data_IF_293965819224
#
_entry.id   IF_293965819224
#
_cell.length_a   1.000
_cell.length_b   1.000
_cell.length_c   1.000
_cell.angle_alpha   90.00
_cell.angle_beta   90.00
_cell.angle_gamma   90.00
#
_symmetry.space_group_name_H-M   'P 1'
#
loop_
_entity.id
_entity.type
_entity.pdbx_description
1 polymer ?
#
# COMPACT_ATOMS: atom_id res chain seq x y z
N UNK A 1 -5.67 13.80 24.10
CA UNK A 1 -5.94 12.29 23.30
C UNK A 1 -4.52 12.53 22.32
N UNK A 2 -5.00 11.17 22.76
CA UNK A 2 -3.74 10.06 22.04
C UNK A 2 -4.04 9.95 20.39
N UNK A 3 -3.10 10.59 19.25
CA UNK A 3 -3.33 10.38 17.89
C UNK A 3 -3.35 8.83 17.88
N UNK A 4 -3.60 8.40 16.63
CA UNK A 4 -3.48 7.42 16.26
C UNK A 4 -2.02 7.28 15.35
N UNK A 5 -1.20 6.10 15.43
CA UNK A 5 -0.04 6.15 15.14
C UNK A 5 -0.42 4.89 13.66
N UNK A 6 0.28 4.94 12.46
CA UNK A 6 0.13 3.83 11.57
C UNK A 6 1.66 4.13 11.25
N UNK A 7 2.07 2.59 11.61
CA UNK A 7 3.70 2.72 11.32
C UNK A 7 3.55 1.41 10.21
N UNK A 8 4.36 2.03 8.66
CA UNK A 8 4.55 0.77 8.07
C UNK A 8 5.51 0.35 7.53
N UNK A 9 5.45 -1.37 6.94
CA UNK A 9 6.98 -1.91 6.48
C UNK A 9 6.41 -2.19 4.94
N UNK A 10 7.58 -1.35 4.49
CA UNK A 10 7.17 -1.26 2.99
C UNK A 10 8.39 -2.83 2.07
N UNK A 11 8.27 -2.84 1.01
CA UNK A 11 9.38 -3.49 0.22
C UNK A 11 10.53 -2.48 -0.34
N UNK A 12 10.03 -1.45 -1.06
CA UNK A 12 10.72 -0.71 -1.99
C UNK A 12 10.84 0.04 -1.36
N UNK A 13 12.16 0.86 -2.07
CA UNK A 13 12.40 2.72 -1.96
C UNK A 13 11.49 4.03 -2.30
N UNK A 14 10.68 3.54 -3.43
CA UNK A 14 9.24 4.34 -3.90
C UNK A 14 8.52 4.32 -2.55
N UNK A 15 8.39 3.15 -2.35
CA UNK A 15 7.00 2.91 -1.10
C UNK A 15 7.18 3.64 -0.09
N UNK A 16 8.49 3.80 0.57
CA UNK A 16 8.63 4.57 1.87
C UNK A 16 7.95 6.14 1.89
N UNK A 17 7.88 6.60 0.33
CA UNK A 17 7.52 7.98 0.48
C UNK A 17 6.26 8.15 0.01
N UNK A 18 5.60 7.02 -0.62
CA UNK A 18 4.60 7.07 -1.27
C UNK A 18 3.21 6.69 0.08
N UNK A 19 3.85 5.19 0.94
CA UNK A 19 2.92 4.59 1.91
C UNK A 19 2.20 6.03 2.83
N UNK A 20 3.31 6.71 3.02
CA UNK A 20 3.00 8.20 3.92
C UNK A 20 1.85 8.98 3.45
N UNK A 21 1.90 9.06 1.90
CA UNK A 21 0.87 9.72 1.22
C UNK A 21 -0.69 8.78 1.39
N UNK A 22 -0.13 7.84 1.19
CA UNK A 22 -1.45 7.06 0.83
C UNK A 22 -2.18 7.01 2.14
N UNK A 23 -1.62 6.71 3.21
CA UNK A 23 -2.20 6.19 4.83
C UNK A 23 -2.53 7.48 5.18
N UNK A 24 -1.96 8.73 5.07
CA UNK A 24 -2.41 9.93 5.19
C UNK A 24 -3.87 10.40 4.71
N UNK A 25 -4.20 10.29 3.02
CA UNK A 25 -5.06 10.93 2.41
C UNK A 25 -6.10 9.60 2.23
N UNK A 26 -5.95 8.17 3.08
CA UNK A 26 -7.13 7.52 3.25
C UNK A 26 -7.55 7.94 4.99
N UNK A 27 -7.17 7.93 5.75
CA UNK A 27 -7.53 8.61 6.82
C UNK A 27 -8.59 9.82 6.82
N UNK A 28 -8.04 10.90 5.94
CA UNK A 28 -8.62 12.06 5.82
C UNK A 28 -9.83 11.97 4.95
N UNK A 29 -9.98 10.91 3.78
CA UNK A 29 -10.64 11.23 2.32
C UNK A 29 -11.90 9.73 3.09
N UNK A 30 -11.66 8.95 3.85
CA UNK A 30 -12.20 7.74 4.00
C UNK A 30 -12.82 7.50 5.54
N UNK A 31 -11.91 8.13 6.26
CA UNK A 31 -12.13 8.16 7.96
C UNK A 31 -12.51 9.01 8.34
N UNK A 32 -12.01 10.70 7.50
CA UNK A 32 -12.84 11.52 7.96
C UNK A 32 -11.96 12.00 9.53
N UNK A 33 -10.50 11.58 9.28
CA UNK A 33 -9.79 11.95 10.56
C UNK A 33 -7.98 11.88 10.28
N UNK A 34 -7.24 12.47 11.16
CA UNK A 34 -6.27 12.62 11.42
C UNK A 34 -5.25 11.48 11.47
N UNK A 35 -4.01 10.91 10.85
CA UNK A 35 -3.40 9.46 11.48
C UNK A 35 -1.73 10.39 11.84
N UNK A 36 -0.77 9.73 12.65
CA UNK A 36 0.57 10.09 12.51
C UNK A 36 1.27 8.74 11.86
N UNK A 37 1.79 9.06 10.78
CA UNK A 37 2.45 7.87 9.93
C UNK A 37 4.41 8.09 10.52
N UNK A 38 4.27 7.30 10.98
CA UNK A 38 5.97 6.46 11.86
C UNK A 38 7.01 6.44 10.57
N UNK A 39 7.69 6.69 10.77
CA UNK A 39 8.88 6.56 9.74
C UNK A 39 9.13 4.91 9.10
N UNK A 40 8.36 5.08 7.96
CA UNK A 40 8.63 3.80 6.91
C UNK A 40 9.77 2.83 7.50
N UNK A 41 9.43 1.44 7.54
CA UNK A 41 10.99 0.57 7.80
C UNK A 41 10.77 -0.04 6.34
N UNK A 42 11.68 -0.06 5.55
CA UNK A 42 11.84 -0.97 4.39
C UNK A 42 12.58 -2.00 4.42
N UNK A 43 11.98 -3.16 4.26
CA UNK A 43 11.97 -4.45 4.51
C UNK A 43 12.92 -5.06 2.94
N UNK A 44 13.29 -5.75 2.63
CA UNK A 44 13.57 -6.23 1.04
C UNK A 44 13.32 -7.69 1.17
N UNK A 45 12.35 -7.96 -0.53
CA UNK A 45 11.42 -8.90 -0.40
C UNK A 45 12.06 -10.11 0.07
N UNK A 46 13.27 -10.70 0.15
CA UNK A 46 13.53 -11.71 0.18
C UNK A 46 14.09 -11.91 1.81
N UNK A 47 14.13 -10.91 2.47
CA UNK A 47 13.42 -10.59 3.84
C UNK A 47 12.04 -11.16 4.61
N UNK A 48 11.34 -10.03 3.80
CA UNK A 48 10.21 -9.71 3.94
C UNK A 48 9.24 -11.42 3.79
N UNK A 49 9.81 -12.15 3.10
CA UNK A 49 9.24 -13.54 3.18
C UNK A 49 9.62 -14.32 4.15
N UNK A 50 10.36 -14.15 5.06
CA UNK A 50 11.25 -15.19 5.83
C UNK A 50 10.04 -14.37 7.47
N UNK A 51 9.44 -15.43 7.83
CA UNK A 51 8.87 -15.04 8.94
C UNK A 51 9.21 -14.62 10.24
N UNK A 52 10.78 -15.11 10.66
CA UNK A 52 11.53 -14.29 11.66
C UNK A 52 11.83 -12.60 11.23
N UNK A 53 12.37 -12.60 10.49
CA UNK A 53 12.50 -11.25 9.97
C UNK A 53 11.71 -10.34 10.09
N UNK A 54 10.64 -10.64 9.51
CA UNK A 54 8.93 -9.95 9.07
C UNK A 54 8.34 -10.08 10.87
N UNK A 55 8.83 -10.51 11.60
CA UNK A 55 8.60 -10.78 13.11
C UNK A 55 9.20 -9.67 13.77
N UNK A 56 10.56 -9.46 13.72
CA UNK A 56 11.35 -8.19 13.57
C UNK A 56 11.17 -7.11 13.58
N UNK A 57 10.82 -6.79 12.46
CA UNK A 57 10.45 -5.39 11.42
C UNK A 57 8.94 -5.26 12.18
N UNK A 58 8.06 -6.02 12.20
CA UNK A 58 6.86 -6.06 13.07
C UNK A 58 7.16 -5.29 14.78
N UNK A 59 7.89 -5.72 15.40
CA UNK A 59 7.78 -5.93 16.79
C UNK A 59 9.07 -4.46 16.81
N UNK A 60 9.72 -3.91 15.68
CA UNK A 60 10.63 -2.80 15.66
C UNK A 60 9.72 -1.33 15.48
N UNK A 61 8.91 -1.87 14.79
CA UNK A 61 7.90 -0.80 13.77
C UNK A 61 6.23 -0.58 15.55
N UNK A 62 5.99 -1.36 16.00
CA UNK A 62 4.85 -1.45 16.90
C UNK A 62 5.19 -1.21 18.39
N UNK A 63 6.57 -0.75 18.53
CA UNK A 63 7.16 -0.10 19.32
C UNK A 63 7.14 1.54 19.15
N UNK A 64 6.89 2.03 17.87
CA UNK A 64 6.24 3.33 17.65
C UNK A 64 4.86 3.60 17.67
N UNK A 65 4.25 3.03 18.24
CA UNK A 65 2.54 3.04 18.38
C UNK A 65 2.75 3.15 19.68
N UNK A 66 2.59 4.55 20.24
CA UNK A 66 2.52 4.45 22.31
C UNK A 66 0.81 4.61 21.85
N UNK A 67 -0.13 4.23 21.41
CA UNK A 67 -1.60 4.38 21.74
C UNK A 67 -2.27 3.41 20.75
N UNK A 68 -3.10 4.67 20.21
CA UNK A 68 -4.66 3.76 19.12
C UNK A 68 -3.50 3.63 17.82
N UNK A 69 -3.92 2.83 17.02
CA UNK A 69 -3.26 2.32 15.82
C UNK A 69 -2.16 1.39 15.51
N UNK A 70 -1.31 0.94 14.50
CA UNK A 70 -0.94 -0.21 14.57
C UNK A 70 0.40 -0.31 13.66
N UNK A 71 0.67 -1.88 12.97
CA UNK A 71 1.41 -1.80 11.94
C UNK A 71 0.95 -2.34 10.71
N UNK A 72 1.22 -1.00 9.67
CA UNK A 72 0.83 -1.74 8.49
C UNK A 72 1.72 -2.55 7.76
N UNK A 73 1.91 -3.76 7.00
CA UNK A 73 2.70 -4.35 5.74
C UNK A 73 2.08 -4.36 4.87
N UNK A 74 2.86 -3.76 3.94
CA UNK A 74 2.39 -3.33 2.70
C UNK A 74 3.70 -3.98 1.90
N UNK A 75 3.03 -5.24 0.67
CA UNK A 75 4.21 -6.02 -0.29
C UNK A 75 3.70 -6.25 -1.55
N UNK A 76 4.62 -6.11 -2.58
CA UNK A 76 3.83 -6.64 -3.85
C UNK A 76 3.53 -8.15 -3.57
N UNK A 77 2.57 -8.14 -4.03
CA UNK A 77 2.24 -9.86 -4.46
C UNK A 77 2.95 -10.46 -6.23
N UNK A 78 4.13 -9.69 -6.23
CA UNK A 78 4.64 -10.25 -7.41
C UNK A 78 5.74 -11.80 -6.85
N UNK A 79 5.12 -12.79 -6.77
CA UNK A 79 4.98 -14.10 -6.75
C UNK A 79 4.78 -14.87 -7.33
N UNK A 80 5.69 -15.86 -8.47
CA UNK A 80 5.89 -17.08 -9.22
C UNK A 80 4.82 -18.03 -8.20
N UNK A 81 5.17 -18.04 -6.68
CA UNK A 81 4.39 -19.01 -6.10
C UNK A 81 3.58 -19.27 -5.11
N UNK A 82 2.36 -17.92 -5.18
CA UNK A 82 1.33 -17.28 -4.67
C UNK A 82 0.55 -16.57 -5.46
N UNK A 83 -0.83 -16.99 -6.18
CA UNK A 83 -1.53 -16.47 -6.89
C UNK A 83 -2.83 -15.92 -6.38
N UNK A 84 -2.57 -15.92 -4.93
CA UNK A 84 -3.99 -15.15 -4.12
C UNK A 84 -3.38 -14.77 -2.79
N UNK A 85 -3.56 -12.85 -3.17
CA UNK A 85 -3.36 -12.48 -2.13
C UNK A 85 -3.29 -12.98 -0.63
N UNK A 86 -4.49 -13.09 -0.68
CA UNK A 86 -5.44 -13.49 0.70
C UNK A 86 -4.30 -14.61 1.32
N UNK A 87 -3.90 -15.88 0.82
CA UNK A 87 -2.80 -17.25 1.36
C UNK A 87 -1.55 -15.85 1.38
N UNK A 88 -1.40 -15.46 0.43
CA UNK A 88 0.03 -14.96 0.96
C UNK A 88 0.25 -13.80 2.22
N UNK A 89 -1.18 -12.83 2.75
CA UNK A 89 -1.43 -12.42 3.59
C UNK A 89 -0.80 -13.49 4.60
N UNK A 90 -1.89 -14.50 4.96
CA UNK A 90 -2.24 -15.03 6.00
C UNK A 90 -0.67 -15.92 6.28
N UNK A 91 0.19 -16.50 5.07
CA UNK A 91 1.31 -16.83 5.28
C UNK A 91 2.54 -16.22 6.19
N UNK A 92 2.21 -14.58 5.79
CA UNK A 92 3.16 -14.06 6.29
C UNK A 92 2.76 -13.39 7.66
N UNK A 93 1.54 -13.75 8.19
CA UNK A 93 0.69 -13.50 9.45
C UNK A 93 1.66 -13.54 10.42
N UNK A 94 1.92 -12.38 11.48
CA UNK A 94 2.77 -12.74 13.08
C UNK A 94 2.12 -13.90 13.17
N UNK A 95 2.74 -14.55 14.36
CA UNK A 95 2.41 -15.47 15.09
C UNK A 95 1.27 -14.56 16.21
N UNK A 96 0.78 -15.40 16.54
CA UNK A 96 0.12 -14.49 18.10
C UNK A 96 0.35 -14.29 18.89
N UNK A 97 0.32 -13.07 19.47
CA UNK A 97 0.36 -12.44 20.61
C UNK A 97 1.65 -11.94 20.42
N UNK A 98 2.16 -11.81 19.04
CA UNK A 98 4.07 -10.97 18.81
C UNK A 98 4.39 -9.75 19.33
N UNK A 99 3.08 -9.03 19.28
CA UNK A 99 2.80 -7.57 19.85
C UNK A 99 1.52 -7.27 20.14
N UNK A 100 1.18 -6.43 20.99
CA UNK A 100 0.32 -5.85 21.73
C UNK A 100 -0.37 -4.96 20.88
N UNK A 101 -0.25 -4.61 19.56
CA UNK A 101 -0.81 -3.46 18.76
C UNK A 101 -1.08 -4.57 17.42
N UNK A 102 -2.61 -3.80 16.67
CA UNK A 102 -3.03 -4.48 15.55
C UNK A 102 -1.85 -4.34 14.22
N UNK A 103 -1.71 -5.61 13.24
CA UNK A 103 -1.03 -5.42 12.65
C UNK A 103 -1.74 -6.27 11.06
N UNK A 104 -1.89 -5.14 10.78
CA UNK A 104 -2.66 -5.50 9.28
C UNK A 104 -1.79 -5.43 7.77
N UNK A 105 -1.59 -6.59 6.93
CA UNK A 105 -1.29 -7.35 5.80
C UNK A 105 -1.98 -7.13 5.08
N UNK A 106 -1.27 -5.81 3.96
CA UNK A 106 -2.02 -5.75 2.19
C UNK A 106 -0.87 -6.25 1.72
N UNK A 107 -1.23 -6.99 0.57
CA UNK A 107 -0.48 -7.50 -0.81
C UNK A 107 -1.51 -6.81 -2.11
N UNK A 108 -0.65 -5.63 -2.32
CA UNK A 108 -0.65 -5.24 -4.01
C UNK A 108 -0.94 -6.74 -4.81
N UNK A 109 -1.77 -6.42 -5.74
CA UNK A 109 -2.06 -7.48 -6.31
C UNK A 109 -1.19 -7.32 -7.82
N UNK A 110 -0.01 -8.13 -7.78
CA UNK A 110 0.80 -8.27 -8.64
C UNK A 110 1.81 -7.05 -7.94
N UNK A 111 1.49 -6.04 -8.29
CA UNK A 111 2.24 -4.88 -8.23
C UNK A 111 1.91 -3.26 -7.45
N UNK A 112 2.39 -2.35 -6.84
CA UNK A 112 1.71 -1.45 -6.74
C UNK A 112 1.18 -0.83 -7.31
N UNK A 113 2.07 -0.61 -8.89
CA UNK A 113 1.43 -0.10 -10.03
C UNK A 113 0.20 -0.28 -10.12
N UNK A 114 -0.54 -1.76 -10.27
CA UNK A 114 -2.00 -1.82 -10.35
C UNK A 114 -3.20 -0.83 -9.50
N UNK A 115 -2.73 -0.09 -8.45
CA UNK A 115 -3.52 1.00 -8.11
C UNK A 115 -3.32 1.88 -8.70
N UNK A 116 -2.19 2.33 -9.43
CA UNK A 116 -2.27 3.52 -10.27
C UNK A 116 -3.03 3.47 -11.34
N UNK A 117 -2.79 2.20 -12.40
CA UNK A 117 -3.68 1.59 -13.18
C UNK A 117 -5.03 1.66 -13.19
N UNK A 118 -5.83 1.27 -11.87
CA UNK A 118 -7.01 1.60 -11.21
C UNK A 118 -7.68 2.86 -11.34
N UNK A 119 -6.97 3.79 -11.10
CA UNK A 119 -7.28 5.29 -11.34
C UNK A 119 -6.13 5.73 -12.42
N UNK A 120 -5.96 5.75 -13.63
CA UNK A 120 -4.94 6.32 -14.61
C UNK A 120 -5.81 7.29 -15.05
N UNK A 121 -7.12 7.38 -15.31
CA UNK A 121 -7.73 8.72 -16.37
C UNK A 121 -7.65 9.52 -14.69
N UNK A 122 -7.66 9.47 -13.28
CA UNK A 122 -7.92 10.51 -12.41
C UNK A 122 -6.01 11.43 -12.51
N UNK A 123 -5.07 10.44 -13.31
CA UNK A 123 -3.92 11.08 -13.34
C UNK A 123 -3.43 12.00 -14.91
N UNK A 124 -4.57 12.20 -15.41
CA UNK A 124 -4.04 12.62 -17.29
C UNK A 124 -3.89 14.11 -16.60
N UNK A 125 -4.46 15.01 -15.66
CA UNK A 125 -4.06 15.83 -15.28
C UNK A 125 -2.52 15.82 -14.63
N UNK A 126 -1.40 14.90 -14.39
CA UNK A 126 -0.28 15.43 -14.49
C UNK A 126 0.62 15.06 -15.31
N UNK A 127 1.89 15.69 -15.46
CA UNK A 127 2.53 15.96 -17.01
C UNK A 127 3.00 14.80 -17.19
N UNK A 128 3.41 13.95 -16.27
CA UNK A 128 3.85 12.71 -16.76
C UNK A 128 3.22 11.69 -17.03
N UNK A 129 1.77 11.84 -17.58
CA UNK A 129 0.54 10.92 -17.76
C UNK A 129 0.20 11.57 -19.08
N UNK A 130 -0.26 10.62 -20.12
CA UNK A 130 -1.15 10.82 -21.20
C UNK A 130 -2.56 11.61 -20.81
N UNK A 131 -2.84 12.42 -21.77
CA UNK A 131 -4.20 13.26 -21.55
C UNK A 131 -4.66 12.14 -21.77
N UNK A 132 -4.99 11.14 -22.49
CA UNK A 132 -5.74 10.29 -23.23
C UNK A 132 -5.60 8.63 -22.25
N UNK A 133 -5.20 8.74 -21.32
CA UNK A 133 -4.73 7.56 -20.57
C UNK A 133 -5.89 6.56 -20.01
N UNK A 134 -6.55 5.50 -20.19
CA UNK A 134 -7.49 4.55 -19.86
C UNK A 134 -6.89 3.80 -19.06
N UNK A 135 -7.80 3.24 -18.17
CA UNK A 135 -7.48 2.04 -17.43
C UNK A 135 -7.53 1.04 -18.54
N UNK A 136 -6.62 -0.11 -18.48
CA UNK A 136 -7.19 -1.69 -18.73
C UNK A 136 -8.29 -2.47 -18.17
N UNK A 137 -9.24 -2.63 -18.87
CA UNK A 137 -10.45 -3.31 -18.04
C UNK A 137 -10.58 -3.78 -17.30
N UNK A 138 -9.68 -4.48 -16.91
CA UNK A 138 -8.70 -5.24 -15.56
C UNK A 138 -7.89 -4.84 -15.07
N UNK A 139 -7.14 -4.14 -14.01
CA UNK A 139 -6.35 -3.63 -13.82
C UNK A 139 -5.25 -4.76 -12.91
N UNK A 140 -5.77 -5.62 -12.48
CA UNK A 140 -5.26 -6.37 -11.70
C UNK A 140 -5.29 -8.02 -12.34
N UNK A 141 -5.66 -7.74 -13.58
CA UNK A 141 -5.61 -9.46 -14.13
C UNK A 141 -4.30 -9.84 -14.73
N UNK A 142 -3.66 -8.56 -15.44
CA UNK A 142 -2.82 -8.69 -16.35
C UNK A 142 -1.58 -8.24 -15.50
N UNK A 143 -0.46 -9.19 -15.13
CA UNK A 143 1.07 -9.00 -14.78
C UNK A 143 1.64 -8.19 -15.70
N UNK A 144 2.19 -6.92 -15.23
CA UNK A 144 3.27 -6.12 -15.66
C UNK A 144 2.44 -4.56 -15.94
N UNK A 145 2.00 -4.59 -14.43
CA UNK A 145 0.85 -3.59 -14.23
C UNK A 145 1.99 -2.29 -14.19
N UNK A 146 3.02 -2.27 -13.92
CA UNK A 146 4.65 -1.21 -14.45
C UNK A 146 4.48 -0.95 -15.61
N UNK A 147 4.88 -1.68 -16.47
CA UNK A 147 5.38 -1.99 -18.19
C UNK A 147 3.69 -1.24 -18.80
N UNK A 148 2.70 -1.65 -18.22
CA UNK A 148 1.20 -0.81 -18.68
C UNK A 148 1.04 0.41 -18.62
N UNK A 149 1.65 0.96 -17.16
CA UNK A 149 1.71 2.22 -16.77
C UNK A 149 2.26 3.25 -17.29
N UNK A 150 4.03 2.66 -17.49
CA UNK A 150 4.69 3.03 -18.36
C UNK A 150 4.14 3.56 -20.20
N UNK A 151 3.49 2.84 -20.31
CA UNK A 151 2.61 2.44 -22.23
C UNK A 151 1.78 4.10 -21.94
N UNK A 152 1.32 4.19 -20.81
CA UNK A 152 0.41 5.70 -20.59
C UNK A 152 0.96 6.85 -20.36
N UNK A 153 2.28 6.95 -19.80
CA UNK A 153 3.35 7.65 -19.33
C UNK A 153 3.99 8.52 -20.54
N UNK A 154 4.45 10.03 -20.48
CA UNK A 154 4.71 10.45 -21.20
C UNK A 154 6.50 10.24 -20.83
N UNK A 155 7.07 9.54 -20.25
CA UNK A 155 8.37 9.48 -19.69
C UNK A 155 8.41 7.95 -18.67
N UNK A 156 9.73 7.81 -18.79
CA UNK A 156 9.53 6.50 -17.93
C UNK A 156 9.22 6.38 -16.70
N UNK A 157 8.71 5.23 -16.28
CA UNK A 157 8.31 5.52 -15.16
C UNK A 157 9.25 5.04 -14.24
N UNK A 158 9.51 5.56 -13.25
CA UNK A 158 10.26 5.10 -12.42
C UNK A 158 9.87 5.26 -10.69
N UNK A 159 9.68 4.30 -9.67
CA UNK A 159 9.47 3.91 -8.44
C UNK A 159 9.52 5.15 -7.52
N UNK A 160 10.80 5.50 -7.40
CA UNK A 160 11.08 6.89 -6.26
C UNK A 160 10.76 7.77 -6.79
N UNK A 161 10.46 8.37 -7.87
CA UNK A 161 10.19 9.88 -8.33
C UNK A 161 8.68 9.65 -8.32
N UNK A 162 7.52 8.53 -9.37
CA UNK A 162 6.58 8.79 -9.12
C UNK A 162 5.92 8.14 -8.18
N UNK A 163 5.70 7.17 -7.53
CA UNK A 163 4.87 6.92 -6.61
C UNK A 163 4.24 7.13 -5.23
N UNK A 164 5.53 8.11 -5.01
CA UNK A 164 4.45 9.56 -4.22
C UNK A 164 3.90 10.59 -4.72
N UNK A 165 4.60 11.19 -5.50
CA UNK A 165 3.70 12.26 -6.32
C UNK A 165 2.11 11.26 -7.03
N UNK A 166 2.02 10.32 -7.52
CA UNK A 166 0.65 9.98 -7.90
C UNK A 166 0.18 9.45 -6.78
N UNK A 167 0.60 8.67 -5.79
CA UNK A 167 -0.32 8.38 -4.58
C UNK A 167 -0.65 9.73 -3.59
N UNK A 168 -0.36 10.85 -3.92
CA UNK A 168 -0.44 12.20 -3.72
C UNK A 168 -1.78 12.83 -4.21
N UNK A 169 -2.09 12.13 -5.55
CA UNK A 169 -2.72 13.12 -6.42
C UNK A 169 -4.09 11.95 -6.96
N UNK A 170 -3.75 10.64 -7.02
CA UNK A 170 -4.85 9.52 -7.62
C UNK A 170 -6.32 10.10 -6.75
N UNK A 171 -7.22 9.56 -7.97
CA UNK A 171 -8.33 9.65 -6.90
C UNK A 171 -8.57 7.98 -6.35
N UNK A 172 -8.47 8.19 -4.91
CA UNK A 172 -8.50 7.18 -4.36
C UNK A 172 -10.00 6.30 -4.31
N UNK A 173 -11.25 6.85 -4.29
CA UNK A 173 -12.54 6.31 -4.46
C UNK A 173 -12.48 5.37 -6.16
N UNK A 174 -11.73 5.91 -7.21
CA UNK A 174 -11.30 5.28 -8.10
C UNK A 174 -10.67 4.05 -8.38
N UNK A 175 -9.66 4.30 -7.42
CA UNK A 175 -8.57 3.16 -7.28
C UNK A 175 -9.47 1.88 -6.01
N UNK A 176 -10.13 2.30 -5.98
CA UNK A 176 -10.92 1.39 -4.62
C UNK A 176 -12.35 1.32 -5.34
N UNK A 177 -12.48 1.62 -6.34
CA UNK A 177 -13.43 1.02 -7.39
C UNK A 177 -12.75 -0.15 -8.20
N UNK A 178 -12.25 -0.01 -8.40
CA UNK A 178 -10.99 -0.68 -9.42
C UNK A 178 -10.14 -1.64 -9.14
N UNK A 179 -9.56 -1.70 -8.24
CA UNK A 179 -9.06 -2.79 -7.43
C UNK A 179 -9.20 -3.26 -5.97
N UNK A 180 -9.19 -4.43 -6.29
CA UNK A 180 -9.96 -5.14 -5.01
C UNK A 180 -8.76 -5.34 -3.80
N UNK A 181 -7.08 -5.27 -3.99
CA UNK A 181 -5.99 -5.16 -3.46
C UNK A 181 -5.99 -3.87 -2.92
N UNK A 182 -6.07 -3.08 -3.77
CA UNK A 182 -6.11 -0.92 -2.84
C UNK A 182 -7.90 -0.97 -1.96
N UNK A 183 -8.93 -1.58 -2.40
CA UNK A 183 -9.87 -1.77 -0.96
C UNK A 183 -9.15 -2.93 0.26
N UNK A 184 -8.40 -3.83 0.07
CA UNK A 184 -7.89 -4.21 1.06
C UNK A 184 -6.87 -3.26 1.91
N UNK A 185 -6.04 -2.21 1.16
CA UNK A 185 -5.57 -1.42 2.05
C UNK A 185 -6.20 -0.32 2.35
N UNK A 186 -7.60 0.14 1.72
CA UNK A 186 -8.32 0.98 2.74
C UNK A 186 -9.10 0.40 3.69
N UNK A 187 -9.43 -0.64 4.01
CA UNK A 187 -9.71 -1.75 4.85
C UNK A 187 -8.45 -1.90 5.76
N UNK A 188 -8.00 -1.98 4.66
CA UNK A 188 -6.66 -2.18 6.77
C UNK A 188 -6.44 -0.60 7.49
N UNK A 189 -6.41 0.39 6.89
CA UNK A 189 -6.23 1.29 7.19
C UNK A 189 -7.37 2.16 8.21
N UNK A 190 -8.81 1.59 7.65
CA UNK A 190 -10.39 2.00 8.84
C UNK A 190 -9.27 0.99 9.68
N UNK A 191 -9.46 -0.19 9.85
CA UNK A 191 -9.08 -1.02 10.76
C UNK A 191 -7.96 -0.75 12.24
N UNK A 192 -6.85 -0.09 11.37
CA UNK A 192 -5.48 0.11 12.04
C UNK A 192 -6.17 1.95 12.77
N UNK A 193 -6.98 2.18 12.44
CA UNK A 193 -7.47 3.54 13.09
C UNK A 193 -8.51 3.14 13.82
N UNK A 194 -9.09 2.33 14.08
CA UNK A 194 -10.51 1.71 15.25
C UNK A 194 -11.86 2.24 14.55
N UNK A 195 -12.11 2.52 13.36
CA UNK A 195 -13.32 2.35 12.94
C UNK A 195 -13.78 0.75 12.56
N UNK A 196 -15.20 1.17 13.10
CA UNK A 196 -16.08 -0.29 13.13
C UNK A 196 -16.86 0.02 11.31
N UNK A 197 -15.94 -1.12 10.57
CA UNK A 197 -16.65 -1.25 9.19
C UNK A 197 -17.75 -2.37 9.22
#
# INVERSE_FOLDING_TARGET
MTVSVVAPIVEGHGEVTAVRELVTRIAAEFCGTWVEVAQPFRLDSGKMRKPEELGKAVRFQAARVPGRGGVLVLRDGDDSDVTCPVELARALAPADGLVTVPVEIVIARHEYEAWFLAAVESLCAHPAVKDDAVAPGDSEAKRGAKSQLEGLMTESYKETLHQAKFSGVMDLRAAAAGSRSFRRMVHAVELLLGQTV
#
